data_IF_131289429249
#
_entry.id   IF_131289429249
#
_cell.length_a   1.000
_cell.length_b   1.000
_cell.length_c   1.000
_cell.angle_alpha   90.00
_cell.angle_beta   90.00
_cell.angle_gamma   90.00
#
_symmetry.space_group_name_H-M   'P 1'
#
loop_
_entity.id
_entity.type
_entity.pdbx_description
1 polymer ?
#
# COMPACT_ATOMS: atom_id res chain seq x y z
N UNK A 1 1.82 66.42 -20.34
CA UNK A 1 1.72 65.49 -18.91
C UNK A 1 0.50 64.04 -19.36
N UNK A 2 0.31 63.77 -20.66
CA UNK A 2 -0.06 62.51 -20.98
C UNK A 2 0.67 61.35 -20.57
N UNK A 3 2.45 61.09 -21.30
CA UNK A 3 2.87 60.62 -21.21
C UNK A 3 3.70 59.42 -19.43
N UNK A 4 2.93 60.10 -18.44
CA UNK A 4 3.51 59.84 -17.03
C UNK A 4 2.13 58.63 -16.62
N UNK A 5 0.45 58.78 -17.35
CA UNK A 5 -0.29 58.38 -16.94
C UNK A 5 -0.31 56.99 -17.51
N UNK A 6 -0.29 56.55 -18.92
CA UNK A 6 0.31 55.84 -19.59
C UNK A 6 1.46 54.85 -18.85
N UNK A 7 2.53 55.33 -18.33
CA UNK A 7 3.74 55.15 -18.20
C UNK A 7 3.27 53.98 -16.30
N UNK A 8 2.53 54.91 -15.86
CA UNK A 8 1.72 54.38 -14.63
C UNK A 8 0.79 53.13 -14.95
N UNK A 9 -0.10 52.81 -15.81
CA UNK A 9 -0.76 51.70 -16.42
C UNK A 9 -0.30 50.36 -16.48
N UNK A 10 1.05 50.89 -17.57
CA UNK A 10 2.22 49.94 -17.95
C UNK A 10 3.40 49.30 -16.93
N UNK A 11 3.61 50.03 -15.63
CA UNK A 11 4.10 50.01 -14.58
C UNK A 11 3.26 49.04 -13.69
N UNK A 12 2.28 49.18 -13.68
CA UNK A 12 1.10 48.41 -12.68
C UNK A 12 0.79 47.53 -13.08
N UNK A 13 0.52 47.18 -14.39
CA UNK A 13 0.48 45.77 -15.28
C UNK A 13 1.20 45.07 -15.33
N UNK A 14 2.90 45.33 -14.96
CA UNK A 14 4.41 44.30 -15.24
C UNK A 14 4.24 44.33 -13.75
N UNK A 15 3.76 44.78 -12.21
CA UNK A 15 3.98 44.67 -11.08
C UNK A 15 2.72 43.45 -10.63
N UNK A 16 1.78 43.52 -11.45
CA UNK A 16 0.79 42.56 -10.98
C UNK A 16 1.00 40.70 -12.03
N UNK A 17 1.74 41.13 -13.28
CA UNK A 17 2.60 39.77 -13.73
C UNK A 17 3.22 39.25 -12.91
N UNK A 18 4.19 40.14 -12.43
CA UNK A 18 5.63 39.33 -11.74
C UNK A 18 5.14 39.05 -10.56
N UNK A 19 3.67 39.89 -9.67
CA UNK A 19 2.93 38.63 -8.30
C UNK A 19 2.45 37.66 -8.50
N UNK A 20 1.59 37.57 -10.21
CA UNK A 20 0.96 35.97 -10.67
C UNK A 20 2.21 34.89 -10.83
N UNK A 21 3.47 35.45 -11.15
CA UNK A 21 4.73 34.50 -11.31
C UNK A 21 5.22 34.06 -10.22
N UNK A 22 5.22 34.92 -8.99
CA UNK A 22 5.90 34.61 -8.04
C UNK A 22 4.77 33.55 -6.85
N UNK A 23 3.51 33.85 -7.26
CA UNK A 23 2.35 32.99 -6.32
C UNK A 23 2.44 31.97 -7.33
N UNK A 24 2.72 31.97 -8.42
CA UNK A 24 2.99 30.66 -9.46
C UNK A 24 3.60 29.29 -9.08
N UNK A 25 4.71 30.12 -8.76
CA UNK A 25 6.48 29.08 -8.42
C UNK A 25 6.42 29.05 -7.11
N UNK A 26 5.52 29.99 -5.73
CA UNK A 26 5.81 29.75 -4.69
C UNK A 26 4.78 28.31 -4.20
N UNK A 27 3.39 28.12 -5.00
CA UNK A 27 2.42 26.97 -4.47
C UNK A 27 1.95 25.95 -5.83
N UNK A 28 2.54 26.36 -6.81
CA UNK A 28 2.01 24.88 -7.74
C UNK A 28 3.52 24.24 -7.94
N UNK A 29 4.48 25.18 -8.18
CA UNK A 29 5.55 24.30 -8.77
C UNK A 29 5.97 23.42 -7.65
N UNK A 30 6.48 21.98 -8.36
CA UNK A 30 6.53 20.83 -7.17
C UNK A 30 7.87 20.32 -8.16
N UNK A 31 9.19 20.24 -7.51
CA UNK A 31 10.50 19.57 -8.30
C UNK A 31 10.05 18.08 -8.30
N UNK A 32 10.79 17.62 -9.23
CA UNK A 32 10.61 16.27 -9.69
C UNK A 32 12.17 16.02 -9.50
N UNK A 33 11.97 14.79 -8.66
CA UNK A 33 13.14 14.09 -8.14
C UNK A 33 13.29 12.77 -9.25
N UNK A 34 14.65 12.47 -9.44
CA UNK A 34 15.26 11.47 -10.61
C UNK A 34 15.52 10.49 -9.89
N UNK A 35 16.11 10.52 -8.58
CA UNK A 35 16.20 9.41 -7.97
C UNK A 35 15.90 9.09 -6.43
N UNK A 36 15.88 7.72 -5.57
CA UNK A 36 15.45 7.77 -4.34
C UNK A 36 16.01 8.48 -3.42
N UNK A 37 17.37 9.09 -3.46
CA UNK A 37 17.82 9.76 -2.73
C UNK A 37 17.10 11.28 -2.52
N UNK A 38 17.33 11.70 -3.62
CA UNK A 38 16.39 13.15 -3.53
C UNK A 38 14.97 12.78 -3.04
N UNK A 39 14.25 11.86 -3.69
CA UNK A 39 13.11 11.64 -2.67
C UNK A 39 12.90 11.71 -1.57
N UNK A 40 14.14 10.78 -0.74
CA UNK A 40 14.06 10.52 0.95
C UNK A 40 14.62 11.91 1.55
N UNK A 41 15.53 12.20 0.55
CA UNK A 41 15.87 13.92 1.15
C UNK A 41 15.31 14.64 1.84
N UNK A 42 13.72 15.20 0.09
CA UNK A 42 12.78 15.69 0.41
C UNK A 42 11.03 15.06 1.14
N UNK A 43 11.32 14.28 1.46
CA UNK A 43 10.11 12.98 2.39
C UNK A 43 10.84 13.61 4.09
N UNK A 44 11.84 13.54 4.42
CA UNK A 44 12.79 13.67 5.75
C UNK A 44 12.25 14.91 5.96
N UNK A 45 11.99 15.91 5.16
CA UNK A 45 12.04 17.55 5.58
C UNK A 45 10.54 17.87 4.70
N UNK A 46 9.85 17.03 4.54
CA UNK A 46 8.27 17.17 4.08
C UNK A 46 8.32 18.60 2.68
N UNK A 47 9.06 18.62 2.10
CA UNK A 47 9.33 19.47 0.99
C UNK A 47 8.33 19.09 -0.32
N UNK A 48 7.90 19.64 -0.62
CA UNK A 48 7.20 19.62 -2.03
C UNK A 48 8.19 18.77 -2.82
N UNK A 49 7.36 17.21 -3.38
CA UNK A 49 8.75 17.20 -4.67
C UNK A 49 7.75 16.05 -5.17
N UNK A 50 8.16 15.54 -6.19
CA UNK A 50 7.31 14.70 -7.11
C UNK A 50 7.81 13.09 -7.28
N UNK A 51 8.14 11.75 -7.33
CA UNK A 51 8.90 11.07 -7.34
C UNK A 51 8.15 9.72 -8.46
N UNK A 52 8.68 9.08 -8.92
CA UNK A 52 8.21 8.17 -10.12
C UNK A 52 9.12 7.00 -9.41
N UNK A 53 8.39 5.74 -9.57
CA UNK A 53 9.15 4.49 -8.75
C UNK A 53 9.00 3.71 -9.96
N UNK A 54 9.49 3.20 -10.70
CA UNK A 54 8.88 2.16 -11.80
C UNK A 54 9.39 0.84 -11.90
N UNK A 55 8.94 -0.22 -10.59
CA UNK A 55 9.88 -1.35 -10.97
C UNK A 55 8.58 -1.98 -11.53
N UNK A 56 9.09 -3.57 -11.41
CA UNK A 56 8.79 -4.41 -12.80
C UNK A 56 7.02 -5.01 -13.11
N UNK A 57 6.10 -4.62 -11.34
CA UNK A 57 5.21 -4.89 -11.79
C UNK A 57 4.21 -3.79 -11.63
N UNK A 58 4.27 -2.61 -11.12
CA UNK A 58 3.19 -1.70 -10.91
C UNK A 58 4.33 -0.29 -11.00
N UNK A 59 3.71 0.80 -11.80
CA UNK A 59 4.64 2.13 -11.70
C UNK A 59 3.53 3.03 -10.89
N UNK A 60 4.29 3.67 -10.05
CA UNK A 60 3.91 4.24 -8.58
C UNK A 60 4.26 5.83 -8.76
N UNK A 61 3.76 6.96 -8.42
CA UNK A 61 3.67 8.27 -8.50
C UNK A 61 3.55 8.70 -7.06
N UNK A 62 4.95 9.16 -6.77
CA UNK A 62 4.47 9.79 -4.98
C UNK A 62 4.53 11.69 -5.56
N UNK A 63 3.44 11.88 -4.83
CA UNK A 63 4.09 13.49 -4.77
C UNK A 63 3.77 13.78 -3.22
N UNK A 64 4.71 14.89 -2.65
CA UNK A 64 4.66 15.13 -1.26
C UNK A 64 3.24 16.89 -1.52
N UNK A 65 2.64 17.01 -0.89
CA UNK A 65 1.91 17.83 -0.73
C UNK A 65 2.22 18.74 0.19
N UNK A 66 3.14 18.71 1.52
CA UNK A 66 3.41 19.16 2.23
C UNK A 66 3.41 18.96 3.53
N UNK A 67 3.60 19.71 4.74
CA UNK A 67 3.35 19.63 5.60
C UNK A 67 1.73 19.82 6.67
N UNK A 68 1.28 19.20 7.03
CA UNK A 68 -0.60 18.78 7.43
C UNK A 68 -0.27 18.67 9.04
N UNK A 69 -0.60 19.40 10.20
CA UNK A 69 -0.55 19.11 11.63
C UNK A 69 1.32 18.81 11.69
N UNK A 70 0.88 17.74 12.18
CA UNK A 70 2.36 16.79 12.64
C UNK A 70 2.91 15.83 11.56
N UNK A 71 2.47 15.64 10.74
CA UNK A 71 2.14 14.56 9.57
C UNK A 71 2.71 15.38 7.79
N UNK A 72 3.18 14.61 7.82
CA UNK A 72 3.65 15.09 5.81
C UNK A 72 2.16 14.27 5.20
N UNK A 73 1.84 14.87 4.59
CA UNK A 73 0.95 14.54 3.53
C UNK A 73 1.67 14.29 2.35
N UNK A 74 1.51 13.20 1.99
CA UNK A 74 2.25 12.29 0.70
C UNK A 74 1.16 11.56 -0.44
N UNK A 75 0.52 11.91 -1.60
CA UNK A 75 -0.10 11.82 -2.60
C UNK A 75 0.95 10.59 -3.21
N UNK A 76 0.07 9.08 -3.37
CA UNK A 76 0.55 8.03 -3.92
C UNK A 76 -0.43 7.97 -4.99
N UNK A 77 -0.17 7.60 -5.92
CA UNK A 77 -1.02 7.39 -7.36
C UNK A 77 -0.68 5.75 -8.27
N UNK A 78 -1.48 5.14 -8.49
CA UNK A 78 -1.12 4.17 -9.43
C UNK A 78 -0.89 4.36 -10.51
N UNK A 79 0.18 4.61 -12.07
CA UNK A 79 0.07 4.86 -13.04
C UNK A 79 -0.29 4.05 -13.85
N UNK A 80 0.75 2.99 -13.60
CA UNK A 80 0.65 1.96 -14.96
C UNK A 80 0.72 0.34 -14.36
N UNK A 81 -0.41 -0.55 -14.36
CA UNK A 81 0.21 -2.35 -14.08
C UNK A 81 0.85 -2.85 -15.18
N UNK A 82 1.83 -3.19 -15.02
CA UNK A 82 2.88 -3.94 -15.85
C UNK A 82 2.75 -5.30 -15.62
N UNK A 83 2.33 -5.84 -14.73
CA UNK A 83 2.38 -7.18 -14.53
C UNK A 83 1.21 -8.00 -13.17
N UNK A 84 0.64 -8.65 -13.21
CA UNK A 84 0.12 -9.05 -12.37
C UNK A 84 -1.67 -9.18 -12.84
N UNK A 85 -2.74 -9.88 -11.94
CA UNK A 85 -3.54 -10.50 -12.61
C UNK A 85 -4.42 -9.16 -13.21
N UNK A 86 -5.66 -9.76 -14.32
CA UNK A 86 -6.21 -8.72 -14.78
C UNK A 86 -7.34 -7.86 -13.55
N UNK A 87 -7.34 -8.45 -12.14
CA UNK A 87 -8.20 -8.01 -11.13
C UNK A 87 -7.38 -6.81 -10.84
N UNK A 88 -6.05 -6.76 -10.95
CA UNK A 88 -5.12 -5.27 -10.33
C UNK A 88 -5.56 -4.03 -11.10
N UNK A 89 -5.69 -4.33 -12.65
CA UNK A 89 -6.19 -3.34 -13.18
C UNK A 89 -7.34 -1.85 -12.78
N UNK A 90 -7.75 -2.56 -11.88
CA UNK A 90 -8.93 -1.54 -11.50
C UNK A 90 -8.20 -0.42 -10.21
N UNK A 91 -7.03 -0.85 -9.89
CA UNK A 91 -6.03 0.14 -9.10
C UNK A 91 -5.68 1.27 -10.23
N UNK A 92 -5.78 0.75 -11.42
CA UNK A 92 -4.69 1.80 -12.38
C UNK A 92 -5.50 3.15 -12.26
N UNK A 93 -4.93 4.68 -12.45
CA UNK A 93 -5.01 5.46 -11.93
C UNK A 93 -5.65 6.50 -10.83
N UNK A 94 -6.10 5.50 -9.63
CA UNK A 94 -6.42 5.48 -8.43
C UNK A 94 -5.77 6.03 -7.55
N UNK A 95 -5.34 7.42 -6.77
CA UNK A 95 -4.95 7.68 -5.96
C UNK A 95 -5.80 7.43 -4.04
N UNK A 96 -4.29 7.91 -3.33
CA UNK A 96 -4.59 8.13 -1.97
C UNK A 96 -3.67 8.46 -1.39
N UNK A 97 -3.65 9.70 -0.02
CA UNK A 97 -3.39 10.52 0.43
C UNK A 97 -2.75 10.00 1.53
N UNK A 98 -1.78 9.86 1.89
CA UNK A 98 -1.16 9.28 3.25
C UNK A 98 -0.27 10.12 4.10
N UNK A 99 -0.27 9.65 5.22
CA UNK A 99 -0.18 10.61 6.03
C UNK A 99 1.34 10.31 7.13
N UNK A 100 2.62 10.71 6.71
CA UNK A 100 3.69 9.92 7.44
C UNK A 100 4.36 10.82 8.68
N UNK A 101 4.44 10.36 9.67
CA UNK A 101 5.59 11.09 10.78
C UNK A 101 6.66 11.51 9.92
N UNK A 102 6.82 13.00 10.95
CA UNK A 102 8.51 13.68 10.42
C UNK A 102 9.80 12.65 10.90
N UNK A 103 10.31 12.44 9.69
CA UNK A 103 11.62 12.07 9.90
C UNK A 103 11.56 10.67 9.40
N UNK A 104 10.74 10.24 9.50
CA UNK A 104 10.74 8.55 9.20
C UNK A 104 10.41 8.24 7.68
N UNK A 105 11.31 7.23 7.36
CA UNK A 105 11.29 7.18 5.92
C UNK A 105 10.68 5.87 6.18
N UNK A 106 9.44 5.44 5.03
CA UNK A 106 8.92 4.89 4.81
C UNK A 106 7.96 4.52 3.43
N UNK A 107 7.81 3.30 2.50
CA UNK A 107 6.70 3.05 1.45
C UNK A 107 5.15 3.38 2.05
N UNK A 108 4.82 4.17 1.67
CA UNK A 108 3.32 4.68 2.02
C UNK A 108 2.72 3.00 1.82
N UNK A 109 2.71 2.81 0.87
CA UNK A 109 2.10 1.77 0.04
C UNK A 109 2.39 0.28 0.78
N UNK A 110 3.06 0.27 1.79
CA UNK A 110 3.31 -0.96 2.97
C UNK A 110 2.65 -0.77 4.00
N UNK A 111 1.78 0.51 4.10
CA UNK A 111 0.73 0.33 5.24
C UNK A 111 -0.58 1.21 5.08
N UNK A 112 -1.44 0.81 4.36
CA UNK A 112 -2.20 1.16 3.65
C UNK A 112 -3.30 2.33 4.81
N UNK A 113 -2.84 2.15 6.23
CA UNK A 113 -3.77 2.34 7.32
C UNK A 113 -3.56 3.38 7.60
N UNK A 114 -2.19 3.80 7.21
CA UNK A 114 -1.77 5.78 7.13
C UNK A 114 -2.24 6.38 6.01
N UNK A 115 -3.30 5.77 5.20
CA UNK A 115 -3.72 6.25 3.90
C UNK A 115 -4.76 6.49 3.65
N UNK A 116 -5.51 7.56 3.63
CA UNK A 116 -7.03 7.46 2.88
C UNK A 116 -6.92 7.69 1.57
N UNK A 117 -8.27 6.99 0.92
CA UNK A 117 -8.91 7.62 -0.99
C UNK A 117 -8.48 5.80 -1.48
N UNK A 118 -9.57 6.42 -2.84
CA UNK A 118 -9.92 5.12 -3.61
C UNK A 118 -8.75 4.02 -3.67
N UNK A 119 -7.62 4.58 -3.85
CA UNK A 119 -6.81 3.27 -3.94
C UNK A 119 -6.74 2.80 -3.12
N UNK A 120 -6.68 3.05 -1.85
CA UNK A 120 -6.98 1.92 -0.37
C UNK A 120 -7.63 1.28 -0.43
N UNK A 121 -9.31 1.58 -0.70
CA UNK A 121 -10.34 1.13 -1.20
C UNK A 121 -10.26 0.12 -1.96
N UNK A 122 -9.91 0.05 -2.79
CA UNK A 122 -9.63 -1.16 -4.01
C UNK A 122 -8.65 -2.02 -4.29
N UNK A 123 -7.28 -1.45 -3.25
CA UNK A 123 -6.10 -2.46 -2.62
C UNK A 123 -7.07 -3.45 -1.81
N UNK A 124 -7.82 -3.04 -0.85
CA UNK A 124 -8.44 -3.73 0.16
C UNK A 124 -9.36 -4.88 -0.27
N UNK A 125 -10.39 -3.93 -1.35
CA UNK A 125 -11.52 -4.99 -2.21
C UNK A 125 -10.77 -6.01 -3.06
N UNK A 126 -9.09 -6.23 -3.41
CA UNK A 126 -8.83 -6.95 -3.80
C UNK A 126 -8.05 -7.96 -2.95
N UNK A 127 -7.52 -7.80 -1.63
CA UNK A 127 -7.08 -8.46 -0.91
C UNK A 127 -8.35 -9.00 -0.61
N UNK A 128 -9.56 -8.93 0.12
CA UNK A 128 -10.63 -9.87 0.23
C UNK A 128 -10.79 -11.00 -0.86
N UNK A 129 -11.12 -10.22 -2.10
CA UNK A 129 -11.09 -10.71 -3.62
C UNK A 129 -9.99 -12.24 -3.30
N UNK A 130 -8.88 -12.34 -2.79
CA UNK A 130 -7.64 -12.88 -2.71
C UNK A 130 -8.26 -14.31 -1.62
N UNK A 131 -7.97 -13.24 -0.72
CA UNK A 131 -8.49 -14.23 0.32
C UNK A 131 -9.43 -15.07 0.36
N UNK A 132 -10.69 -14.46 -0.21
CA UNK A 132 -11.81 -15.63 -0.34
C UNK A 132 -11.28 -16.86 -1.70
N UNK A 133 -10.91 -16.35 -2.94
CA UNK A 133 -10.36 -17.47 -3.49
C UNK A 133 -9.30 -18.59 -2.87
N UNK A 134 -8.52 -17.99 -2.35
CA UNK A 134 -7.69 -18.80 -1.31
C UNK A 134 -7.89 -19.84 -0.30
N UNK A 135 -9.64 -19.10 0.15
CA UNK A 135 -10.12 -19.63 0.95
C UNK A 135 -11.12 -21.20 0.14
N UNK A 136 -11.53 -20.80 -0.59
CA UNK A 136 -12.48 -21.72 -1.94
C UNK A 136 -11.45 -22.45 -2.16
N UNK A 137 -10.12 -22.36 -2.31
CA UNK A 137 -9.23 -23.61 -3.61
C UNK A 137 -9.08 -24.26 -2.27
N UNK A 138 -8.63 -24.14 -0.78
CA UNK A 138 -8.04 -24.92 0.03
C UNK A 138 -9.28 -25.79 0.53
N UNK A 139 -10.62 -25.49 0.77
CA UNK A 139 -11.30 -25.90 1.60
C UNK A 139 -11.95 -27.41 1.21
N UNK A 140 -11.98 -27.08 -0.44
CA UNK A 140 -11.99 -28.21 -1.63
C UNK A 140 -11.33 -29.42 -1.44
N UNK A 141 -10.05 -28.73 -1.06
CA UNK A 141 -9.21 -30.01 -1.29
C UNK A 141 -9.14 -30.79 -0.01
N UNK A 142 -9.74 -30.29 0.99
CA UNK A 142 -9.56 -31.17 2.50
C UNK A 142 -10.71 -32.17 2.89
N UNK A 143 -11.78 -31.37 1.47
CA UNK A 143 -12.93 -32.27 1.70
C UNK A 143 -13.10 -34.01 0.47
N UNK A 144 -11.66 -34.12 -0.57
CA UNK A 144 -11.71 -35.01 -0.93
C UNK A 144 -10.97 -36.31 -0.34
N UNK A 145 -9.94 -35.79 1.05
CA UNK A 145 -9.44 -36.15 1.68
C UNK A 145 -10.09 -37.23 2.95
N UNK A 146 -11.62 -36.41 3.00
CA UNK A 146 -12.05 -37.82 4.01
C UNK A 146 -13.22 -38.29 3.30
N UNK A 147 -13.39 -38.15 2.15
CA UNK A 147 -14.41 -38.62 1.37
C UNK A 147 -13.48 -40.58 1.23
N UNK A 148 -12.27 -40.15 1.09
CA UNK A 148 -11.81 -41.58 0.73
C UNK A 148 -11.12 -42.51 1.98
N UNK A 149 -12.26 -42.02 3.48
CA UNK A 149 -11.93 -43.34 4.45
C UNK A 149 -13.23 -43.85 4.80
N UNK A 150 -14.29 -43.72 3.53
CA UNK A 150 -15.65 -44.17 3.99
C UNK A 150 -15.77 -45.10 3.10
N UNK A 151 -14.56 -46.25 3.56
CA UNK A 151 -14.61 -47.37 3.16
C UNK A 151 -14.34 -48.60 3.80
N UNK A 152 -14.57 -48.74 5.10
CA UNK A 152 -14.61 -49.89 6.39
C UNK A 152 -16.29 -49.92 6.64
N UNK A 153 -16.55 -50.91 5.99
CA UNK A 153 -17.80 -51.81 6.63
C UNK A 153 -17.62 -52.60 7.54
N UNK A 154 -17.65 -52.25 9.04
CA UNK A 154 -17.30 -52.97 10.36
C UNK A 154 -18.43 -53.96 10.83
N UNK A 155 -18.98 -54.29 10.65
CA UNK A 155 -20.58 -55.29 11.12
C UNK A 155 -19.37 -56.20 11.94
N UNK A 156 -19.03 -56.14 13.15
CA UNK A 156 -18.76 -57.24 14.24
C UNK A 156 -18.53 -56.95 15.68
N UNK A 157 -19.87 -57.02 16.44
CA UNK A 157 -20.31 -57.48 17.72
C UNK A 157 -18.96 -58.23 17.97
N UNK A 158 -18.07 -58.29 19.33
CA UNK A 158 -17.24 -59.33 19.34
C UNK A 158 -16.61 -58.76 20.80
N UNK A 159 -17.25 -59.22 22.02
CA UNK A 159 -16.59 -59.47 23.54
C UNK A 159 -15.59 -58.49 23.89
N UNK A 160 -15.92 -57.85 25.58
CA UNK A 160 -15.40 -57.48 26.09
C UNK A 160 -14.20 -58.07 26.25
N UNK A 161 -13.29 -58.61 25.76
CA UNK A 161 -12.14 -59.17 26.65
C UNK A 161 -11.37 -58.19 28.13
N UNK A 162 -11.45 -58.63 29.07
CA UNK A 162 -10.66 -58.32 30.06
C UNK A 162 -9.06 -58.43 30.41
N UNK A 163 -8.21 -57.39 30.32
CA UNK A 163 -7.23 -57.99 30.79
C UNK A 163 -6.71 -57.12 31.97
N UNK A 164 -5.88 -58.28 32.57
CA UNK A 164 -5.29 -58.14 33.74
C UNK A 164 -4.43 -56.85 33.93
N UNK A 165 -4.31 -56.36 34.88
CA UNK A 165 -3.01 -55.63 35.24
C UNK A 165 -2.13 -57.01 35.90
N UNK A 166 -0.85 -56.81 35.77
CA UNK A 166 0.41 -56.94 36.40
C UNK A 166 1.75 -55.84 35.97
N UNK A 167 2.34 -55.93 37.34
CA UNK A 167 3.34 -54.79 37.46
C UNK A 167 4.92 -55.43 36.88
N UNK A 168 5.58 -53.84 37.40
CA UNK A 168 7.11 -54.76 36.85
C UNK A 168 7.82 -53.49 36.05
N UNK A 169 8.14 -52.86 35.33
CA UNK A 169 9.67 -52.46 36.80
C UNK A 169 10.03 -51.29 36.28
N UNK A 170 10.79 -51.13 37.07
CA UNK A 170 12.16 -49.79 37.01
C UNK A 170 12.85 -49.84 36.14
N UNK A 171 13.39 -49.03 35.64
CA UNK A 171 15.11 -48.74 35.96
C UNK A 171 15.83 -47.97 34.74
N UNK A 172 16.67 -46.66 34.98
CA UNK A 172 17.84 -46.69 34.56
C UNK A 172 17.57 -46.00 32.94
N UNK A 173 18.68 -44.71 32.57
CA UNK A 173 19.59 -44.09 33.42
C UNK A 173 20.44 -43.14 31.99
N UNK A 174 20.59 -41.99 32.36
CA UNK A 174 21.50 -41.05 31.22
C UNK A 174 22.26 -41.47 30.08
N UNK A 175 22.35 -40.79 29.19
CA UNK A 175 22.68 -40.20 28.34
C UNK A 175 23.21 -38.92 27.84
#
# INVERSE_FOLDING_TARGET
MIKKRRGIKILSTLIVLILIIAIYLTFVYTPTCKDIACWESKLVKCSKAKYINDPRDITWSYTIKGKVDDRCEVNVKALEIKRGLTSTMALQGKDMDCFLPFGVITEPEQNPNICNGILKEKMQTLIIEKLHQYIVANIGLIGQELTGIEGVTGNSSTSLRRVNSTAGNKTNSSG
#
